data_IF_964886154803
#
_entry.id   IF_964886154803
#
_cell.length_a   1.000
_cell.length_b   1.000
_cell.length_c   1.000
_cell.angle_alpha   90.00
_cell.angle_beta   90.00
_cell.angle_gamma   90.00
#
_symmetry.space_group_name_H-M   'P 1'
#
loop_
_entity.id
_entity.type
_entity.pdbx_description
1 polymer ?
#
# COMPACT_ATOMS: atom_id res chain seq x y z
N UNK A 1 -12.09 -9.09 7.33
CA UNK A 1 -11.37 -10.15 6.90
C UNK A 1 -10.35 -9.38 5.79
N UNK A 2 -9.31 -9.52 5.84
CA UNK A 2 -8.47 -8.99 5.02
C UNK A 2 -7.85 -10.02 4.12
N UNK A 3 -8.13 -9.82 2.93
CA UNK A 3 -8.06 -10.80 1.27
C UNK A 3 -6.75 -11.04 1.94
N UNK A 4 -6.59 -12.14 0.83
CA UNK A 4 -5.67 -13.37 0.16
C UNK A 4 -4.27 -12.60 -0.14
N UNK A 5 -3.02 -12.90 0.20
CA UNK A 5 -1.86 -12.26 -0.27
C UNK A 5 -1.42 -12.25 -1.61
N UNK A 6 -1.69 -11.22 -2.55
CA UNK A 6 -1.20 -10.95 -3.87
C UNK A 6 0.31 -11.26 -4.06
N UNK A 7 0.92 -11.79 -5.03
CA UNK A 7 2.24 -11.34 -5.47
C UNK A 7 2.45 -10.19 -6.36
N UNK A 8 3.19 -9.28 -6.20
CA UNK A 8 3.36 -8.49 -7.12
C UNK A 8 3.52 -8.56 -8.61
N UNK A 9 4.41 -9.65 -8.61
CA UNK A 9 4.18 -10.38 -10.51
C UNK A 9 2.76 -10.08 -10.96
N UNK A 10 1.84 -10.62 -10.41
CA UNK A 10 0.55 -10.74 -10.73
C UNK A 10 -0.07 -8.92 -11.38
N UNK A 11 0.97 -8.47 -11.07
CA UNK A 11 0.36 -7.05 -11.37
C UNK A 11 0.89 -6.91 -13.23
N UNK A 12 -0.47 -6.93 -14.38
CA UNK A 12 0.01 -6.49 -15.65
C UNK A 12 0.79 -5.83 -16.06
N UNK A 13 0.79 -4.06 -15.25
CA UNK A 13 1.67 -3.23 -15.83
C UNK A 13 3.26 -3.11 -14.82
N UNK A 14 3.80 -3.21 -15.75
CA UNK A 14 5.89 -3.92 -15.62
C UNK A 14 6.08 -2.87 -14.21
N UNK A 15 5.38 -1.28 -14.62
CA UNK A 15 6.50 -0.28 -13.60
C UNK A 15 6.01 -0.25 -12.18
N UNK A 16 4.65 -0.13 -11.85
CA UNK A 16 3.51 -0.41 -10.85
C UNK A 16 4.19 -2.04 -10.58
N UNK A 17 4.54 -3.42 -10.87
CA UNK A 17 5.46 -4.55 -10.47
C UNK A 17 6.41 -4.06 -9.87
N UNK A 18 7.23 -3.47 -10.56
CA UNK A 18 8.58 -3.16 -9.97
C UNK A 18 8.85 -2.30 -8.93
N UNK A 19 7.56 -1.18 -8.47
CA UNK A 19 7.46 -0.76 -7.23
C UNK A 19 6.88 -1.83 -6.15
N UNK A 20 5.75 -2.64 -6.30
CA UNK A 20 5.68 -3.22 -5.60
C UNK A 20 6.62 -3.76 -5.22
N UNK A 21 7.10 -4.89 -6.02
CA UNK A 21 8.26 -5.39 -5.32
C UNK A 21 8.75 -5.04 -4.43
N UNK A 22 9.82 -3.70 -4.68
CA UNK A 22 10.63 -3.05 -3.71
C UNK A 22 10.18 -2.71 -2.47
N UNK A 23 8.57 -2.44 -2.90
CA UNK A 23 7.82 -2.50 -1.54
C UNK A 23 7.51 -3.59 -0.66
N UNK A 24 7.20 -4.28 -1.21
CA UNK A 24 7.20 -5.67 -0.58
C UNK A 24 8.54 -6.41 0.25
N UNK A 25 9.88 -6.24 -0.74
CA UNK A 25 11.21 -6.69 0.21
C UNK A 25 11.38 -5.39 1.30
N UNK A 26 10.93 -4.13 1.09
CA UNK A 26 11.31 -3.43 2.13
C UNK A 26 10.18 -3.37 3.50
N UNK A 27 9.07 -4.60 3.34
CA UNK A 27 8.74 -5.14 4.33
C UNK A 27 7.12 -4.72 4.29
N UNK A 28 6.56 -3.98 3.08
CA UNK A 28 4.60 -3.71 3.39
C UNK A 28 4.49 -4.90 2.76
N UNK A 29 2.81 -5.45 3.29
CA UNK A 29 2.30 -6.26 3.09
C UNK A 29 0.92 -5.93 1.61
N UNK A 30 1.34 -6.63 0.53
CA UNK A 30 0.15 -6.64 -0.60
C UNK A 30 -0.36 -7.68 0.18
N UNK A 31 -1.94 -7.22 -0.22
CA UNK A 31 -2.89 -8.04 -0.29
C UNK A 31 -4.38 -7.80 -0.93
N UNK A 32 -5.08 -8.65 -1.44
CA UNK A 32 -6.25 -8.58 -2.72
C UNK A 32 -7.27 -7.98 -1.33
N UNK A 33 -7.36 -6.75 -1.93
CA UNK A 33 -8.70 -5.70 -2.08
C UNK A 33 -9.20 -4.80 -3.12
N UNK A 34 -10.56 -4.60 -3.07
CA UNK A 34 -11.39 -3.92 -4.48
C UNK A 34 -10.74 -4.68 -5.53
N UNK A 35 -10.84 -3.68 -6.38
CA UNK A 35 -10.39 -3.94 -7.83
C UNK A 35 -9.16 -4.99 -8.17
N UNK A 36 -7.99 -4.53 -7.21
CA UNK A 36 -6.80 -5.51 -7.31
C UNK A 36 -6.11 -5.77 -6.29
N UNK A 37 -5.77 -5.35 -5.49
CA UNK A 37 -4.91 -4.97 -3.98
C UNK A 37 -4.70 -4.14 -3.21
N UNK A 38 -4.29 -3.67 -2.13
CA UNK A 38 -4.04 -2.70 -1.33
C UNK A 38 -2.64 -3.09 -0.59
N UNK A 39 -1.78 -2.30 -0.73
CA UNK A 39 -0.26 -2.28 0.43
C UNK A 39 -0.87 -1.49 1.57
N UNK A 40 -0.42 -2.13 2.93
CA UNK A 40 -0.06 -1.87 3.97
C UNK A 40 0.84 -1.82 4.41
N UNK A 41 1.42 -1.16 5.31
CA UNK A 41 2.86 -0.36 5.74
C UNK A 41 2.72 -1.03 7.24
N UNK A 42 4.11 -2.00 7.47
CA UNK A 42 3.90 -2.57 8.85
C UNK A 42 4.26 -1.99 10.29
N UNK A 43 3.75 -0.75 10.24
CA UNK A 43 3.96 0.10 11.62
C UNK A 43 4.17 -0.56 12.97
N UNK A 44 4.50 -0.38 13.98
CA UNK A 44 3.88 -1.05 15.04
C UNK A 44 2.44 -0.36 15.77
N UNK A 45 1.55 -1.09 15.91
CA UNK A 45 0.25 -0.98 16.38
C UNK A 45 -0.66 -1.67 14.74
N UNK A 46 -0.11 -2.53 13.94
CA UNK A 46 -0.93 -3.12 13.22
C UNK A 46 -1.31 -2.72 12.00
N UNK A 47 -0.38 -1.73 11.77
CA UNK A 47 -0.28 -0.56 10.59
C UNK A 47 -0.74 0.72 10.92
N UNK A 48 -0.21 1.67 9.26
CA UNK A 48 -0.34 3.14 10.00
C UNK A 48 -0.59 3.93 8.35
N UNK A 49 -0.37 3.02 7.21
CA UNK A 49 -0.63 3.94 5.99
C UNK A 49 -1.47 2.36 5.16
N UNK A 50 -2.32 3.02 4.36
CA UNK A 50 -2.73 2.15 3.08
C UNK A 50 -2.17 2.77 2.13
N UNK A 51 -2.01 2.12 1.23
CA UNK A 51 -2.18 2.49 -0.34
C UNK A 51 -2.44 1.89 -1.41
N UNK A 52 -4.15 1.87 -2.22
CA UNK A 52 -4.60 0.84 -3.12
C UNK A 52 -3.54 0.95 -4.22
N UNK A 53 -3.85 0.12 -4.70
CA UNK A 53 -3.22 -0.69 -5.87
C UNK A 53 -4.37 -0.17 -6.95
N UNK A 54 -4.20 0.17 -8.01
CA UNK A 54 -5.48 0.15 -9.20
C UNK A 54 -4.99 -1.24 -10.36
N UNK A 55 -6.04 -2.07 -10.78
CA UNK A 55 -5.35 -2.88 -11.48
C UNK A 55 -5.01 -2.77 -12.77
N UNK A 56 -5.75 -1.39 -13.30
CA UNK A 56 -5.34 -1.20 -14.40
C UNK A 56 -4.97 0.64 -14.86
N UNK A 57 -3.99 0.78 -15.07
CA UNK A 57 -3.89 2.32 -14.38
C UNK A 57 -3.83 3.35 -16.08
N UNK A 58 -4.50 4.02 -16.54
CA UNK A 58 -4.73 4.89 -17.73
C UNK A 58 -2.87 5.23 -18.04
N UNK A 59 -2.04 5.37 -16.91
CA UNK A 59 -0.74 6.06 -17.16
C UNK A 59 0.28 5.08 -15.80
N UNK A 60 1.02 3.93 -15.77
CA UNK A 60 1.38 3.23 -15.27
C UNK A 60 2.30 3.93 -14.46
N UNK A 61 3.47 4.67 -15.55
CA UNK A 61 4.56 5.00 -14.67
C UNK A 61 4.53 6.22 -13.30
N UNK A 62 3.06 7.02 -14.13
CA UNK A 62 2.26 7.95 -12.93
C UNK A 62 2.29 7.42 -11.38
N UNK A 63 1.41 6.07 -11.82
CA UNK A 63 0.58 5.58 -11.04
C UNK A 63 1.79 5.49 -9.70
N UNK A 64 2.59 4.28 -10.47
CA UNK A 64 3.88 3.71 -10.23
C UNK A 64 4.75 5.08 -8.81
N UNK A 65 4.96 5.86 -9.40
CA UNK A 65 5.60 6.93 -8.90
C UNK A 65 5.13 7.55 -7.53
N UNK A 66 3.40 7.81 -8.32
CA UNK A 66 2.64 8.62 -7.03
C UNK A 66 2.53 7.08 -5.87
N UNK A 67 2.46 5.66 -6.32
CA UNK A 67 2.48 5.05 -4.77
C UNK A 67 3.99 4.91 -4.20
N UNK A 68 5.06 4.75 -4.81
CA UNK A 68 6.60 4.91 -4.19
C UNK A 68 6.59 6.61 -3.34
N UNK A 69 5.72 7.41 -3.90
CA UNK A 69 5.91 8.47 -3.15
C UNK A 69 4.74 8.77 -1.93
N UNK A 70 3.79 7.94 -1.71
CA UNK A 70 3.13 7.80 -0.66
C UNK A 70 4.06 6.66 -0.10
N UNK A 71 4.30 5.32 -0.23
CA UNK A 71 5.28 4.79 0.36
C UNK A 71 6.03 5.35 1.19
N UNK A 72 6.80 6.68 0.99
CA UNK A 72 7.87 7.25 1.80
C UNK A 72 7.60 8.23 2.70
N UNK A 73 6.42 8.16 3.07
CA UNK A 73 5.64 8.47 3.87
C UNK A 73 5.30 7.38 5.26
N UNK A 74 6.07 6.42 5.10
CA UNK A 74 5.85 5.45 5.90
C UNK A 74 6.81 5.15 6.32
N UNK A 75 7.42 5.18 8.06
CA UNK A 75 6.38 5.17 9.07
C UNK A 75 5.23 6.73 9.47
N UNK A 76 4.37 6.72 9.16
CA UNK A 76 3.52 7.74 9.91
C UNK A 76 3.77 8.29 11.17
N UNK A 77 4.11 9.48 11.96
CA UNK A 77 3.44 9.50 13.58
C UNK A 77 2.50 9.16 14.04
N UNK A 78 2.63 8.63 15.23
CA UNK A 78 1.10 8.42 16.23
C UNK A 78 -0.18 9.47 15.93
N UNK A 79 0.35 10.67 15.72
CA UNK A 79 -0.86 11.47 15.73
C UNK A 79 -1.38 11.99 14.41
N UNK A 80 -0.36 11.07 13.18
CA UNK A 80 -0.63 12.02 12.01
C UNK A 80 -2.20 11.80 11.42
N UNK A 81 -2.84 12.60 10.94
CA UNK A 81 -4.56 11.97 10.72
C UNK A 81 -4.64 11.34 9.49
N UNK A 82 -3.81 11.27 8.41
CA UNK A 82 -3.56 10.27 7.68
C UNK A 82 -3.81 8.82 7.66
N UNK A 83 -2.81 8.61 9.34
CA UNK A 83 -3.24 6.98 9.52
C UNK A 83 -4.21 6.01 9.32
N UNK A 84 -4.55 5.46 8.64
CA UNK A 84 -5.89 4.58 8.23
C UNK A 84 -5.99 3.28 9.07
N UNK A 85 -5.54 3.24 10.01
CA UNK A 85 -5.67 2.30 11.35
C UNK A 85 -5.78 2.67 12.32
N UNK A 86 -7.15 2.45 13.31
CA UNK A 86 -7.29 3.79 14.16
C UNK A 86 -7.38 5.41 14.97
N UNK A 87 -8.12 5.82 13.76
CA UNK A 87 -8.83 6.51 14.41
C UNK A 87 -9.22 6.24 15.98
N UNK A 88 -8.70 6.88 17.11
CA UNK A 88 -9.03 6.39 18.61
C UNK A 88 -10.21 7.17 18.67
N UNK A 89 -11.43 6.46 18.74
CA UNK A 89 -12.14 6.84 19.62
C UNK A 89 -11.90 6.92 21.37
N UNK A 90 -11.20 7.77 21.46
CA UNK A 90 -11.60 7.89 22.89
C UNK A 90 -12.68 8.74 23.50
N UNK A 91 -13.53 8.39 23.89
CA UNK A 91 -14.82 8.92 24.80
C UNK A 91 -15.12 7.41 25.15
#
# INVERSE_FOLDING_TARGET
>A
MVGREVSPADHQDKEIREVLKRLVAAGWALRKEGHWGRLYCSCPGGGCLTIPVPGTAKNPGRTARNIARRAKLCPLPEDDPRRSFGAGVVV
#
